data_IF_736758913183
#
_entry.id   IF_736758913183
#
_cell.length_a   1.000
_cell.length_b   1.000
_cell.length_c   1.000
_cell.angle_alpha   90.00
_cell.angle_beta   90.00
_cell.angle_gamma   90.00
#
_symmetry.space_group_name_H-M   'P 1'
#
loop_
_entity.id
_entity.type
_entity.pdbx_description
1 polymer ?
#
# COMPACT_ATOMS: atom_id res chain seq x y z
N UNK A 1 -6.68 -8.13 14.16
CA UNK A 1 -5.94 -7.65 13.21
C UNK A 1 -5.38 -6.77 14.57
N UNK A 2 -3.79 -6.83 14.81
CA UNK A 2 -3.42 -6.16 16.02
C UNK A 2 -1.99 -5.12 14.99
N UNK A 3 -2.70 -3.87 15.38
CA UNK A 3 -1.93 -2.38 14.71
C UNK A 3 -1.73 -1.94 15.96
N UNK A 4 -0.48 -1.91 16.48
CA UNK A 4 -0.18 -1.04 17.91
C UNK A 4 0.30 0.39 17.55
N UNK A 5 -1.08 1.26 17.70
CA UNK A 5 -0.31 2.56 17.25
C UNK A 5 0.05 3.35 18.39
N UNK A 6 1.18 4.26 17.93
CA UNK A 6 2.49 5.19 18.63
C UNK A 6 1.08 5.94 19.43
N UNK A 7 1.20 5.95 20.79
CA UNK A 7 0.40 7.24 21.97
C UNK A 7 0.77 8.71 21.04
N UNK A 8 1.55 9.35 20.61
CA UNK A 8 1.70 10.35 20.59
C UNK A 8 0.69 10.77 18.61
N UNK A 9 0.56 9.46 18.08
CA UNK A 9 -0.12 9.50 16.83
C UNK A 9 -1.51 9.75 17.17
N UNK A 10 -2.05 9.24 17.99
CA UNK A 10 -3.20 8.91 18.30
C UNK A 10 -3.93 9.82 19.41
N UNK A 11 -2.52 11.03 19.59
CA UNK A 11 -3.23 12.29 20.31
C UNK A 11 -3.27 13.15 18.98
N UNK A 12 -2.33 12.60 17.69
CA UNK A 12 -2.49 13.67 16.93
C UNK A 12 -4.21 13.38 16.03
N UNK A 13 -4.21 12.28 15.68
CA UNK A 13 -6.15 11.88 15.72
C UNK A 13 -6.86 12.32 16.23
N UNK A 14 -6.92 11.89 17.37
CA UNK A 14 -7.66 13.06 18.42
C UNK A 14 -8.36 14.43 18.03
N UNK A 15 -6.90 15.35 17.80
CA UNK A 15 -6.86 16.87 17.53
C UNK A 15 -7.49 17.07 15.96
N UNK A 16 -6.82 15.52 15.00
CA UNK A 16 -7.60 15.92 14.02
C UNK A 16 -8.79 15.56 13.54
N UNK A 17 -9.43 14.44 14.44
CA UNK A 17 -11.04 14.25 14.54
C UNK A 17 -11.91 15.22 15.15
N UNK A 18 -11.22 16.20 16.27
CA UNK A 18 -11.72 17.38 16.70
C UNK A 18 -12.25 18.46 15.35
N UNK A 19 -10.85 18.33 14.79
CA UNK A 19 -10.61 19.58 13.91
C UNK A 19 -11.80 19.25 12.75
N UNK A 20 -12.13 17.96 12.01
CA UNK A 20 -12.86 17.67 11.70
C UNK A 20 -14.69 17.98 11.72
N UNK A 21 -14.68 17.67 12.79
CA UNK A 21 -15.84 17.87 13.92
C UNK A 21 -15.85 19.45 14.01
N UNK A 22 -15.08 20.67 14.48
CA UNK A 22 -15.06 22.10 14.21
C UNK A 22 -15.51 22.35 12.83
N UNK A 23 -15.01 21.89 11.74
CA UNK A 23 -15.60 21.94 10.37
C UNK A 23 -16.86 21.25 10.31
N UNK A 24 -17.51 20.87 10.97
CA UNK A 24 -18.73 20.38 10.87
C UNK A 24 -19.02 19.11 9.85
N UNK A 25 -18.44 18.21 10.02
CA UNK A 25 -18.37 16.68 9.80
C UNK A 25 -18.80 16.35 10.94
N UNK A 26 -19.54 14.79 10.74
CA UNK A 26 -19.60 13.63 11.19
C UNK A 26 -18.07 13.05 11.61
N UNK A 27 -17.75 12.40 13.04
CA UNK A 27 -16.89 11.45 12.73
C UNK A 27 -17.07 10.06 13.42
N UNK A 28 -17.58 8.92 12.99
CA UNK A 28 -17.95 7.63 13.65
C UNK A 28 -16.90 6.58 13.40
N UNK A 29 -16.59 6.07 14.69
CA UNK A 29 -15.32 4.78 14.60
C UNK A 29 -16.25 4.03 14.27
N UNK A 30 -15.22 2.81 12.98
CA UNK A 30 -16.36 2.08 11.98
C UNK A 30 -14.91 1.17 11.63
N UNK A 31 -15.40 -0.33 11.18
CA UNK A 31 -14.73 -1.52 10.85
C UNK A 31 -13.81 -1.07 9.46
N UNK A 32 -13.28 -1.50 9.00
CA UNK A 32 -12.67 -1.46 7.09
C UNK A 32 -12.70 -2.87 6.64
N UNK A 33 -13.87 -2.80 5.81
CA UNK A 33 -14.51 -4.45 5.47
C UNK A 33 -13.27 -4.89 4.15
N UNK A 34 -12.90 -3.74 3.35
CA UNK A 34 -12.03 -4.36 2.60
C UNK A 34 -10.61 -4.64 2.70
N UNK A 35 -10.07 -3.86 3.94
CA UNK A 35 -9.28 -4.87 4.42
C UNK A 35 -9.06 -5.45 5.11
N UNK A 36 -10.03 -5.92 6.13
CA UNK A 36 -10.13 -7.59 6.96
C UNK A 36 -10.24 -8.42 5.94
N UNK A 37 -11.39 -8.34 5.41
CA UNK A 37 -11.22 -9.35 3.89
C UNK A 37 -10.06 -9.83 3.18
N UNK A 38 -9.30 -8.26 2.72
CA UNK A 38 -8.20 -9.01 2.23
C UNK A 38 -7.26 -9.25 2.75
N UNK A 39 -6.96 -9.01 4.22
CA UNK A 39 -5.94 -9.78 5.14
C UNK A 39 -6.32 -10.91 5.85
N UNK A 40 -7.60 -11.40 5.70
CA UNK A 40 -7.64 -12.43 6.44
C UNK A 40 -7.64 -12.58 7.78
N UNK A 41 -7.64 -11.63 8.21
CA UNK A 41 -7.04 -11.60 10.24
C UNK A 41 -5.14 -11.65 10.09
N UNK A 42 -4.60 -12.18 8.66
CA UNK A 42 -3.16 -12.16 8.63
C UNK A 42 -2.30 -10.67 8.38
N UNK A 43 -1.87 -10.06 9.39
CA UNK A 43 -0.88 -9.04 8.98
C UNK A 43 -0.49 -8.63 7.55
N UNK A 44 -0.84 -7.73 6.55
CA UNK A 44 -0.38 -7.46 5.52
C UNK A 44 -0.44 -8.69 4.28
N UNK A 45 -1.53 -9.55 5.01
CA UNK A 45 -1.85 -11.06 4.38
C UNK A 45 -2.59 -10.38 2.39
N UNK A 46 -2.20 -11.24 1.83
CA UNK A 46 -2.95 -11.55 0.79
C UNK A 46 -3.94 -12.20 0.26
N UNK A 47 -4.94 -12.59 1.22
CA UNK A 47 -5.66 -13.72 1.17
C UNK A 47 -7.28 -13.47 0.10
N UNK A 48 -6.99 -12.69 -0.50
CA UNK A 48 -8.07 -12.17 -1.62
C UNK A 48 -8.14 -13.43 -3.06
N UNK A 49 -7.53 -14.39 -3.07
CA UNK A 49 -7.68 -16.11 -3.77
C UNK A 49 -9.01 -16.47 -2.79
N UNK A 50 -9.12 -16.55 -1.38
CA UNK A 50 -10.10 -17.23 -0.57
C UNK A 50 -11.14 -16.85 -0.70
N UNK A 51 -11.64 -15.34 -1.39
CA UNK A 51 -12.88 -14.65 -1.47
C UNK A 51 -13.41 -15.88 -2.86
N UNK A 52 -12.92 -15.79 -3.36
CA UNK A 52 -13.19 -17.03 -4.73
C UNK A 52 -13.94 -16.74 -5.50
N UNK A 53 -13.36 -15.49 -5.91
CA UNK A 53 -14.07 -14.15 -6.98
C UNK A 53 -13.29 -14.07 -7.96
N UNK A 54 -12.02 -14.39 -7.83
CA UNK A 54 -10.66 -14.24 -8.97
C UNK A 54 -10.23 -16.15 -9.54
N UNK A 55 -10.10 -15.64 -11.24
CA UNK A 55 -10.00 -17.16 -11.85
C UNK A 55 -8.77 -17.84 -11.35
N UNK A 56 -8.63 -18.91 -11.67
CA UNK A 56 -7.97 -19.98 -10.96
C UNK A 56 -5.94 -19.67 -11.47
N UNK A 57 -5.12 -19.52 -10.46
CA UNK A 57 -3.70 -19.23 -10.81
C UNK A 57 -3.47 -16.79 -10.87
N UNK A 58 -4.80 -16.36 -10.88
CA UNK A 58 -4.72 -15.03 -10.63
C UNK A 58 -3.62 -14.54 -9.93
N UNK A 59 -3.42 -14.70 -8.76
CA UNK A 59 -2.28 -14.38 -7.85
C UNK A 59 -1.24 -14.58 -8.78
N UNK A 60 -1.17 -15.65 -8.64
CA UNK A 60 0.17 -16.07 -9.69
C UNK A 60 0.90 -15.35 -10.91
N UNK A 61 -0.13 -15.53 -11.74
CA UNK A 61 -0.08 -14.64 -12.91
C UNK A 61 0.09 -13.08 -12.75
N UNK A 62 -0.42 -12.58 -11.68
CA UNK A 62 -0.49 -11.11 -11.30
C UNK A 62 0.70 -10.85 -10.82
N UNK A 63 1.36 -11.54 -9.48
CA UNK A 63 2.90 -11.13 -8.89
C UNK A 63 4.11 -11.73 -10.01
N UNK A 64 3.88 -12.76 -10.87
CA UNK A 64 5.05 -13.10 -11.50
C UNK A 64 5.00 -12.63 -13.25
N UNK A 65 3.90 -12.72 -13.86
CA UNK A 65 3.92 -13.49 -15.30
C UNK A 65 3.84 -11.70 -16.23
N UNK A 66 2.95 -11.16 -15.38
CA UNK A 66 2.40 -9.78 -15.40
C UNK A 66 3.29 -8.90 -14.93
N UNK A 67 3.94 -9.16 -13.97
CA UNK A 67 4.58 -8.26 -13.43
C UNK A 67 6.21 -8.15 -14.54
N UNK A 68 6.79 -9.80 -14.64
CA UNK A 68 7.97 -10.03 -15.71
C UNK A 68 7.50 -8.80 -16.67
N UNK A 69 6.64 -9.20 -17.77
CA UNK A 69 5.79 -8.97 -19.07
C UNK A 69 5.64 -7.07 -18.94
N UNK A 70 5.21 -6.59 -17.99
CA UNK A 70 5.07 -5.06 -17.56
C UNK A 70 6.97 -4.71 -17.70
N UNK A 71 8.18 -5.22 -16.92
CA UNK A 71 9.48 -5.28 -16.80
C UNK A 71 9.56 -4.79 -18.06
N UNK A 72 9.77 -6.13 -19.11
CA UNK A 72 10.14 -6.38 -20.16
C UNK A 72 9.44 -5.46 -21.63
N UNK A 73 8.38 -4.92 -21.62
CA UNK A 73 7.96 -4.24 -22.09
C UNK A 73 8.11 -2.89 -21.87
N UNK A 74 8.28 -2.39 -20.83
CA UNK A 74 9.29 -1.41 -20.36
C UNK A 74 10.30 -1.08 -21.20
N UNK A 75 11.20 -2.07 -20.72
CA UNK A 75 12.36 -2.25 -21.83
C UNK A 75 12.30 -2.24 -23.07
N UNK A 76 11.43 -2.66 -23.55
CA UNK A 76 11.72 -2.78 -25.20
C UNK A 76 10.83 -1.26 -25.62
N UNK A 77 10.00 -1.18 -25.27
CA UNK A 77 9.21 0.67 -25.50
C UNK A 77 10.65 1.53 -25.14
N UNK A 78 11.71 1.61 -23.95
CA UNK A 78 12.56 2.80 -24.34
C UNK A 78 13.97 2.52 -25.19
N UNK A 79 13.65 1.25 -25.61
CA UNK A 79 15.00 0.73 -26.84
C UNK A 79 16.05 1.44 -26.87
N UNK A 80 16.61 1.10 -25.00
CA UNK A 80 18.10 1.32 -25.33
C UNK A 80 19.05 0.66 -25.30
N UNK A 81 20.00 0.24 -26.39
CA UNK A 81 21.28 -0.45 -26.74
C UNK A 81 21.56 -1.43 -25.48
N UNK A 82 21.86 -0.79 -24.57
CA UNK A 82 22.84 -1.36 -23.20
C UNK A 82 21.76 -2.07 -22.43
N UNK A 83 20.02 -1.64 -22.70
CA UNK A 83 19.53 -2.89 -21.90
C UNK A 83 18.04 -3.13 -22.39
N UNK A 84 18.29 -3.25 -23.59
CA UNK A 84 16.93 -3.38 -24.66
C UNK A 84 15.95 -4.28 -24.24
N UNK A 85 16.16 -5.51 -23.41
CA UNK A 85 15.04 -6.51 -22.69
C UNK A 85 15.74 -7.27 -21.46
N UNK A 86 14.39 -7.76 -20.72
CA UNK A 86 14.64 -8.46 -19.25
C UNK A 86 15.75 -9.66 -19.36
N UNK A 87 15.39 -10.25 -20.21
CA UNK A 87 15.89 -11.52 -20.33
C UNK A 87 17.60 -11.56 -20.36
N UNK A 88 17.87 -10.12 -21.02
CA UNK A 88 19.69 -10.03 -21.03
C UNK A 88 20.29 -9.76 -19.72
N UNK A 89 19.31 -9.02 -18.63
CA UNK A 89 19.76 -8.63 -17.46
C UNK A 89 20.23 -9.44 -16.50
N UNK A 90 21.37 -9.11 -15.92
CA UNK A 90 21.89 -9.98 -14.35
C UNK A 90 20.44 -9.87 -13.14
N UNK A 91 20.33 -11.00 -13.32
CA UNK A 91 18.92 -10.63 -11.82
C UNK A 91 20.01 -10.21 -10.92
N UNK A 92 21.37 -10.92 -10.39
CA UNK A 92 21.98 -10.50 -8.81
C UNK A 92 21.71 -9.31 -9.19
N UNK A 93 21.92 -8.20 -10.31
CA UNK A 93 22.20 -6.68 -10.02
C UNK A 93 21.11 -6.15 -9.81
N UNK A 94 19.81 -6.61 -10.10
CA UNK A 94 18.70 -5.95 -9.87
C UNK A 94 18.33 -5.27 -8.69
N UNK A 95 18.57 -5.93 -7.57
CA UNK A 95 18.55 -5.44 -5.74
C UNK A 95 19.51 -6.39 -5.18
N UNK A 96 20.68 -5.83 -4.87
CA UNK A 96 21.73 -6.19 -4.25
C UNK A 96 21.45 -6.34 -3.20
N UNK A 97 21.64 -6.79 -2.14
CA UNK A 97 21.51 -6.38 -0.42
C UNK A 97 22.77 -5.36 -0.11
N UNK A 98 22.67 -4.44 0.58
CA UNK A 98 23.32 -3.10 0.82
C UNK A 98 24.18 -3.97 1.55
N UNK A 99 25.41 -3.67 1.42
CA UNK A 99 26.74 -4.06 2.72
C UNK A 99 26.58 -4.34 4.10
N UNK A 100 26.30 -5.42 5.23
CA UNK A 100 26.57 -5.28 6.13
C UNK A 100 24.74 -4.49 6.43
N UNK A 101 24.07 -4.94 5.80
CA UNK A 101 22.30 -4.75 6.10
C UNK A 101 21.63 -6.12 6.81
N UNK A 102 21.12 -6.24 7.64
CA UNK A 102 20.34 -7.36 8.13
C UNK A 102 19.70 -8.05 6.81
N UNK A 103 19.30 -9.72 6.49
CA UNK A 103 18.77 -9.67 5.84
C UNK A 103 17.51 -9.54 5.91
N UNK A 104 16.78 -9.11 4.27
CA UNK A 104 15.45 -9.13 4.13
C UNK A 104 14.75 -10.12 4.56
N UNK A 105 13.65 -9.74 5.21
CA UNK A 105 12.80 -10.98 6.30
C UNK A 105 11.79 -11.75 5.01
N UNK A 106 11.62 -11.00 4.21
CA UNK A 106 10.98 -11.66 2.94
C UNK A 106 11.62 -13.44 2.71
N UNK A 107 12.99 -13.08 3.14
CA UNK A 107 13.91 -14.47 2.83
C UNK A 107 13.50 -15.42 4.22
N UNK A 108 13.04 -15.20 4.90
CA UNK A 108 12.51 -15.94 6.30
C UNK A 108 10.87 -16.76 5.83
N UNK A 109 10.48 -16.12 4.43
CA UNK A 109 9.12 -17.07 4.48
C UNK A 109 9.39 -18.16 3.92
N UNK A 110 9.12 -19.54 4.33
CA UNK A 110 9.52 -20.97 3.87
C UNK A 110 9.35 -20.93 2.40
N UNK A 111 10.27 -21.08 1.18
CA UNK A 111 10.35 -21.25 -0.15
C UNK A 111 10.06 -20.33 -0.81
N UNK A 112 10.57 -18.63 -0.31
CA UNK A 112 10.37 -17.70 -1.01
C UNK A 112 11.51 -17.84 -1.84
N UNK A 113 11.39 -18.13 -3.32
CA UNK A 113 12.13 -17.56 -4.75
C UNK A 113 12.75 -16.18 -4.68
N UNK A 114 13.54 -16.33 -5.04
CA UNK A 114 14.45 -15.24 -5.81
C UNK A 114 13.67 -14.40 -6.44
N UNK A 115 12.87 -13.58 -6.20
CA UNK A 115 11.78 -12.56 -7.11
C UNK A 115 12.87 -12.31 -8.45
N UNK A 116 13.71 -11.29 -8.63
CA UNK A 116 14.09 -11.37 -9.43
C UNK A 116 14.99 -12.35 -10.47
N UNK A 117 15.47 -13.20 -9.80
CA UNK A 117 15.45 -14.64 -10.89
C UNK A 117 14.50 -14.90 -11.47
N UNK A 118 13.56 -15.43 -10.50
CA UNK A 118 12.26 -15.60 -11.03
C UNK A 118 11.61 -15.32 -12.65
N UNK A 119 11.84 -13.46 -12.36
CA UNK A 119 11.09 -12.41 -12.88
C UNK A 119 11.86 -12.31 -14.06
N UNK A 120 13.25 -12.53 -14.12
CA UNK A 120 14.45 -12.73 -15.41
C UNK A 120 14.28 -13.86 -15.98
N UNK A 121 14.17 -14.95 -15.35
CA UNK A 121 13.47 -16.28 -15.68
C UNK A 121 12.66 -16.78 -16.38
N UNK A 122 11.02 -15.95 -16.20
CA UNK A 122 10.00 -16.15 -16.92
C UNK A 122 10.68 -15.01 -18.16
N UNK A 123 11.14 -14.13 -18.23
CA UNK A 123 11.56 -13.64 -19.40
C UNK A 123 12.61 -13.95 -20.28
N UNK A 124 13.28 -15.11 -19.80
CA UNK A 124 14.05 -15.82 -20.78
C UNK A 124 13.52 -16.82 -21.56
N UNK A 125 13.06 -17.44 -20.56
CA UNK A 125 11.23 -18.64 -21.16
C UNK A 125 10.78 -18.03 -22.10
N UNK A 126 10.28 -16.93 -22.50
CA UNK A 126 9.49 -16.14 -22.80
C UNK A 126 8.00 -15.60 -22.51
N UNK A 127 7.82 -14.60 -22.67
CA UNK A 127 6.32 -13.51 -22.17
C UNK A 127 5.91 -13.62 -23.46
N UNK A 128 4.48 -14.04 -22.83
CA UNK A 128 2.75 -14.15 -23.59
C UNK A 128 2.57 -12.84 -23.03
N UNK A 129 2.14 -12.33 -24.12
CA UNK A 129 1.46 -10.90 -23.82
C UNK A 129 -0.12 -11.24 -23.09
N UNK A 130 -0.30 -10.35 -21.52
CA UNK A 130 -1.26 -10.30 -20.61
C UNK A 130 -2.36 -10.87 -21.31
N UNK A 131 -3.10 -9.88 -22.35
CA UNK A 131 -4.66 -10.18 -22.96
C UNK A 131 -4.78 -11.31 -23.89
N UNK A 132 -3.41 -11.95 -24.05
CA UNK A 132 -4.02 -14.12 -24.43
C UNK A 132 -4.03 -14.78 -23.64
N UNK A 133 -4.02 -14.51 -21.87
CA UNK A 133 -4.75 -14.56 -21.08
C UNK A 133 -6.25 -14.94 -21.66
N UNK A 134 -6.71 -15.94 -21.48
CA UNK A 134 -8.05 -15.69 -21.94
C UNK A 134 -9.22 -15.27 -21.18
N UNK A 135 -9.44 -15.55 -19.67
CA UNK A 135 -9.68 -15.05 -18.09
C UNK A 135 -9.31 -13.72 -18.06
N UNK A 136 -8.30 -13.21 -18.49
CA UNK A 136 -7.42 -12.10 -18.01
C UNK A 136 -8.48 -10.86 -17.78
N UNK A 137 -9.69 -10.22 -19.00
CA UNK A 137 -10.97 -9.21 -18.41
C UNK A 137 -11.47 -9.81 -17.50
N UNK A 138 -11.74 -11.24 -16.62
CA UNK A 138 -12.67 -11.51 -15.60
C UNK A 138 -11.86 -11.12 -14.61
N UNK A 139 -10.82 -11.49 -14.34
CA UNK A 139 -9.97 -11.31 -13.25
C UNK A 139 -9.91 -9.52 -13.29
N UNK A 140 -9.39 -8.92 -13.90
CA UNK A 140 -9.59 -7.27 -13.65
C UNK A 140 -10.95 -7.08 -12.89
N UNK A 141 -12.25 -7.66 -13.70
CA UNK A 141 -13.84 -7.23 -13.35
C UNK A 141 -14.07 -7.90 -12.08
N UNK A 142 -13.35 -8.66 -11.64
CA UNK A 142 -13.30 -9.04 -10.12
C UNK A 142 -12.73 -8.61 -9.14
N UNK A 143 -11.83 -7.76 -9.53
CA UNK A 143 -11.08 -6.71 -8.46
C UNK A 143 -11.74 -5.33 -8.36
N UNK A 144 -12.25 -5.17 -9.58
CA UNK A 144 -13.70 -4.05 -9.46
C UNK A 144 -14.93 -4.14 -8.66
N UNK A 145 -15.60 -5.66 -8.84
CA UNK A 145 -16.28 -5.63 -7.99
C UNK A 145 -16.07 -6.33 -6.37
N UNK A 146 -14.91 -6.90 -6.11
CA UNK A 146 -14.55 -6.69 -4.60
C UNK A 146 -14.55 -4.81 -3.89
N UNK A 147 -14.00 -3.99 -4.83
CA UNK A 147 -14.14 -3.11 -4.38
C UNK A 147 -15.16 -2.12 -4.35
N UNK A 148 -15.94 -2.41 -5.22
CA UNK A 148 -17.75 -2.37 -5.12
C UNK A 148 -18.50 -2.80 -3.91
N UNK A 149 -17.82 -3.80 -3.47
CA UNK A 149 -19.07 -4.67 -2.67
C UNK A 149 -18.38 -4.49 -1.34
N UNK A 150 -16.58 -4.22 -1.14
CA UNK A 150 -16.17 -4.51 0.28
C UNK A 150 -16.19 -2.68 0.93
N UNK A 151 -16.18 -1.68 -0.10
CA UNK A 151 -15.71 -0.57 -0.02
C UNK A 151 -17.42 0.19 -0.33
N UNK A 152 -17.38 0.50 -1.20
CA UNK A 152 -18.76 1.20 -1.96
C UNK A 152 -20.16 1.12 -1.81
N UNK A 153 -20.36 -0.34 -1.51
CA UNK A 153 -21.33 -0.81 -1.02
C UNK A 153 -21.41 -0.59 0.58
N UNK A 154 -20.33 -0.55 1.46
CA UNK A 154 -20.34 -0.68 2.67
C UNK A 154 -20.45 0.71 2.92
N UNK A 155 -20.03 2.05 2.12
CA UNK A 155 -20.03 3.36 2.45
C UNK A 155 -21.57 3.73 2.12
N UNK A 156 -22.06 3.58 1.01
CA UNK A 156 -23.71 3.60 1.07
C UNK A 156 -24.62 3.18 2.10
N UNK A 157 -24.56 1.87 2.39
CA UNK A 157 -25.46 1.44 3.63
C UNK A 157 -25.16 2.35 4.42
N UNK A 158 -24.40 2.83 5.35
CA UNK A 158 -23.74 3.66 6.42
C UNK A 158 -23.86 4.89 6.14
N UNK A 159 -24.09 5.37 5.07
CA UNK A 159 -24.10 6.65 4.70
C UNK A 159 -22.65 7.71 4.73
N UNK A 160 -21.40 6.55 4.86
CA UNK A 160 -20.12 7.83 4.57
C UNK A 160 -19.94 8.33 3.57
N UNK A 161 -19.44 9.18 3.42
CA UNK A 161 -18.98 10.15 2.85
C UNK A 161 -17.00 9.74 2.34
N UNK A 162 -16.15 9.44 3.09
CA UNK A 162 -15.28 9.47 3.12
C UNK A 162 -14.58 8.41 4.55
N UNK A 163 -13.72 7.75 4.32
CA UNK A 163 -12.87 7.14 5.73
C UNK A 163 -11.78 8.00 5.75
N UNK A 164 -11.38 8.13 6.93
CA UNK A 164 -10.20 8.92 7.24
C UNK A 164 -9.36 8.17 8.54
N UNK A 165 -8.12 7.92 8.34
CA UNK A 165 -7.14 7.34 9.32
C UNK A 165 -5.58 7.87 9.32
N UNK A 166 -4.85 7.67 10.45
CA UNK A 166 -3.56 8.01 10.63
C UNK A 166 -2.88 7.39 9.14
N UNK A 167 -2.00 8.24 8.52
CA UNK A 167 -0.78 7.23 7.42
C UNK A 167 -0.09 6.06 7.84
N UNK A 168 0.08 6.30 9.36
CA UNK A 168 0.81 5.19 9.73
C UNK A 168 0.59 4.67 11.34
N UNK A 169 0.67 3.44 11.78
CA UNK A 169 1.15 3.66 13.26
C UNK A 169 2.12 4.02 14.12
N UNK A 170 3.51 3.64 13.78
CA UNK A 170 4.72 4.20 14.49
C UNK A 170 5.18 4.70 13.37
N UNK A 171 6.49 5.19 13.29
CA UNK A 171 7.97 5.17 12.60
C UNK A 171 9.09 4.64 13.10
N UNK A 172 9.74 3.42 12.07
CA UNK A 172 10.66 2.56 11.97
C UNK A 172 12.01 3.95 12.36
N UNK A 173 12.64 3.20 13.17
CA UNK A 173 14.03 4.02 13.59
C UNK A 173 14.96 4.06 11.98
N UNK A 174 15.75 4.64 12.23
CA UNK A 174 16.95 5.09 11.05
C UNK A 174 18.07 3.94 10.84
N UNK A 175 18.32 3.24 11.90
CA UNK A 175 19.07 2.16 12.15
C UNK A 175 18.62 0.92 11.85
N UNK A 176 17.32 0.49 11.63
CA UNK A 176 16.18 -0.32 11.10
C UNK A 176 17.42 -1.57 10.18
N UNK A 177 18.01 -1.09 9.74
CA UNK A 177 18.86 -1.89 8.37
C UNK A 177 20.01 -2.24 9.33
N UNK A 178 20.33 -2.32 10.66
CA UNK A 178 21.54 -3.02 10.77
C UNK A 178 21.71 -3.32 12.24
N UNK A 179 20.47 -2.47 12.87
CA UNK A 179 19.84 -2.96 14.50
C UNK A 179 18.44 -3.82 14.47
N UNK A 180 19.06 -4.99 15.24
CA UNK A 180 17.41 -6.24 14.97
C UNK A 180 16.22 -5.84 16.05
N UNK A 181 16.54 -4.94 16.86
CA UNK A 181 15.35 -4.53 17.47
C UNK A 181 14.65 -3.10 16.92
N UNK A 182 15.48 -2.20 16.05
CA UNK A 182 15.14 -1.54 15.29
C UNK A 182 14.28 -2.05 14.30
N UNK A 183 15.01 -2.93 13.88
CA UNK A 183 13.97 -4.10 12.20
C UNK A 183 12.72 -4.64 13.11
N UNK A 184 12.83 -4.85 14.01
CA UNK A 184 11.26 -5.34 14.63
C UNK A 184 10.23 -4.21 14.88
N UNK A 185 10.92 -3.23 15.29
CA UNK A 185 10.11 -2.23 15.27
C UNK A 185 9.43 -1.39 13.82
N UNK A 186 10.56 -1.55 12.95
CA UNK A 186 10.13 -1.01 11.07
C UNK A 186 9.32 -1.90 10.76
N UNK A 187 9.72 -3.49 11.15
CA UNK A 187 8.58 -4.61 10.18
C UNK A 187 7.19 -4.86 10.85
N UNK A 188 6.58 -4.47 11.91
CA UNK A 188 5.53 -4.03 11.87
C UNK A 188 4.00 -3.89 11.31
N UNK A 189 3.23 -4.18 11.58
CA UNK A 189 1.78 -3.68 10.87
C UNK A 189 1.53 -2.56 10.99
N UNK A 190 0.97 -1.72 10.12
CA UNK A 190 1.36 -0.03 10.08
C UNK A 190 2.22 0.75 10.33
N UNK A 191 3.70 -0.12 10.29
CA UNK A 191 4.94 0.83 10.40
C UNK A 191 5.53 0.40 8.82
N UNK A 192 5.70 -1.16 8.68
CA UNK A 192 6.53 -1.40 7.43
C UNK A 192 5.64 -0.86 6.22
N UNK A 193 4.31 -0.81 6.07
CA UNK A 193 3.81 -0.10 5.08
C UNK A 193 2.47 1.05 5.82
N UNK A 194 2.28 1.66 5.18
CA UNK A 194 0.92 2.85 5.23
C UNK A 194 -0.02 1.89 5.86
N UNK A 195 -1.02 2.08 6.36
CA UNK A 195 -2.47 1.83 7.08
C UNK A 195 -3.03 1.24 5.60
N UNK A 196 -3.72 0.21 5.64
CA UNK A 196 -4.34 -0.50 4.50
C UNK A 196 -3.69 -1.28 3.45
N UNK A 197 -2.10 -1.63 3.76
CA UNK A 197 -1.40 -2.39 3.15
C UNK A 197 -1.60 -2.64 1.65
N UNK A 198 -1.63 -3.51 1.60
CA UNK A 198 -1.55 -4.09 -0.06
C UNK A 198 -3.61 -3.44 -0.49
N UNK A 199 -4.46 -3.72 -0.04
CA UNK A 199 -5.40 -3.67 -0.26
C UNK A 199 -6.12 -2.33 -0.74
N UNK A 200 -5.83 -1.09 -0.21
CA UNK A 200 -5.80 0.06 -0.93
C UNK A 200 -5.39 0.40 -2.57
N UNK A 201 -3.93 -0.32 -2.86
CA UNK A 201 -3.55 -0.06 -4.50
C UNK A 201 -4.83 -0.89 -4.78
N UNK A 202 -4.36 -2.36 -4.63
CA UNK A 202 -4.38 -3.76 -5.70
C UNK A 202 -5.83 -3.45 -5.75
N UNK A 203 -6.90 -2.75 -5.10
CA UNK A 203 -8.50 -2.46 -5.45
C UNK A 203 -8.72 -0.87 -6.22
N UNK A 204 -7.93 -0.69 -6.39
CA UNK A 204 -8.04 1.24 -7.16
C UNK A 204 -8.87 2.19 -5.95
N UNK A 205 -8.39 1.88 -5.10
CA UNK A 205 -8.91 3.08 -3.70
C UNK A 205 -8.37 4.18 -3.88
N UNK A 206 -9.03 5.32 -4.74
CA UNK A 206 -8.23 6.50 -4.33
C UNK A 206 -8.13 7.51 -3.00
N UNK A 207 -6.50 7.80 -2.92
CA UNK A 207 -6.66 8.45 -1.69
C UNK A 207 -5.95 9.90 -0.93
N UNK A 208 -6.05 10.93 -0.49
CA UNK A 208 -5.50 12.36 -0.60
C UNK A 208 -5.07 11.79 1.31
N UNK A 209 -3.31 12.24 1.29
CA UNK A 209 -3.17 12.29 2.41
C UNK A 209 -2.39 14.06 2.60
N UNK A 210 -2.89 14.76 4.13
CA UNK A 210 -2.57 16.04 4.27
C UNK A 210 -1.93 15.72 5.21
N UNK A 211 -1.10 16.55 6.24
CA UNK A 211 -0.26 16.62 7.52
C UNK A 211 -1.46 16.67 8.57
N UNK A 212 -1.46 16.06 9.43
CA UNK A 212 -1.93 15.74 10.58
C UNK A 212 -1.27 16.18 11.82
N UNK A 213 0.26 16.31 11.72
CA UNK A 213 0.38 17.24 12.62
C UNK A 213 2.21 16.35 12.77
N UNK A 214 3.32 16.55 14.05
CA UNK A 214 4.15 16.18 14.03
C UNK A 214 4.01 15.78 15.62
N UNK A 215 4.48 14.74 15.64
CA UNK A 215 4.61 13.92 17.08
C UNK A 215 5.42 14.54 18.11
N UNK A 216 4.65 14.67 19.39
CA UNK A 216 5.53 15.30 20.79
C UNK A 216 6.72 14.62 20.92
N UNK A 217 6.79 13.32 21.16
CA UNK A 217 7.86 12.51 21.72
C UNK A 217 8.93 12.76 21.00
N UNK A 218 8.85 12.33 19.43
CA UNK A 218 9.94 11.85 18.35
C UNK A 218 9.85 12.90 17.71
N UNK A 219 9.44 14.07 17.54
CA UNK A 219 9.20 14.67 16.68
C UNK A 219 9.35 14.62 15.18
N UNK A 220 8.75 14.11 15.06
CA UNK A 220 8.20 13.37 13.44
C UNK A 220 6.86 13.87 12.67
N UNK A 221 6.83 14.05 11.33
CA UNK A 221 5.12 14.65 10.70
C UNK A 221 4.76 13.22 10.74
N UNK A 222 3.39 13.05 10.94
CA UNK A 222 2.50 12.13 10.60
C UNK A 222 1.28 12.82 9.44
N UNK A 223 0.89 12.04 8.70
CA UNK A 223 0.25 12.07 7.21
C UNK A 223 -1.51 11.92 7.94
N UNK A 224 -2.31 12.52 7.82
CA UNK A 224 -4.43 11.92 7.86
C UNK A 224 -4.27 11.58 6.41
N UNK A 225 -4.48 10.38 6.37
CA UNK A 225 -5.16 9.85 5.05
C UNK A 225 -6.75 9.95 4.85
N UNK A 226 -7.16 10.55 3.85
CA UNK A 226 -8.89 10.48 3.40
C UNK A 226 -8.41 9.29 1.86
N UNK A 227 -9.90 8.55 2.19
CA UNK A 227 -9.96 7.17 1.35
C UNK A 227 -11.15 7.14 0.53
N UNK A 228 -11.67 7.20 -0.42
CA UNK A 228 -13.56 7.22 -0.99
C UNK A 228 -13.64 6.47 -1.78
N UNK A 229 -14.52 6.41 -2.42
CA UNK A 229 -15.03 5.34 -3.38
C UNK A 229 -14.55 5.88 -5.12
N UNK A 230 -14.28 4.65 -6.15
CA UNK A 230 -13.29 5.16 -7.09
C UNK A 230 -14.05 6.38 -8.24
N UNK A 231 -12.85 6.77 -8.34
CA UNK A 231 -13.93 8.52 -9.25
C UNK A 231 -14.28 9.61 -8.21
N UNK A 232 -13.80 9.37 -6.96
CA UNK A 232 -14.10 10.09 -5.75
C UNK A 232 -12.91 11.62 -5.61
N UNK A 233 -12.34 11.68 -6.35
CA UNK A 233 -11.00 12.20 -6.07
C UNK A 233 -11.26 13.67 -6.23
N UNK A 234 -11.87 14.13 -6.55
CA UNK A 234 -11.99 15.29 -6.45
C UNK A 234 -13.06 16.11 -4.98
N UNK A 235 -13.68 15.17 -4.47
CA UNK A 235 -14.11 15.32 -3.16
C UNK A 235 -13.34 15.16 -1.82
N UNK A 236 -12.31 13.90 -2.37
CA UNK A 236 -11.28 14.03 -1.51
C UNK A 236 -10.34 15.28 -1.33
N UNK A 237 -9.53 15.85 -2.66
CA UNK A 237 -9.34 16.47 -2.69
C UNK A 237 -9.64 17.78 -2.14
N UNK A 238 -11.14 17.89 -2.04
CA UNK A 238 -11.88 19.36 -1.51
C UNK A 238 -11.72 18.77 0.15
N UNK A 239 -12.28 17.60 0.43
CA UNK A 239 -11.92 17.22 1.71
C UNK A 239 -10.27 17.55 2.69
N UNK A 240 -9.50 17.44 1.80
CA UNK A 240 -7.91 17.27 2.00
C UNK A 240 -7.60 19.68 2.20
N UNK A 241 -8.31 19.97 1.45
CA UNK A 241 -8.59 21.39 1.16
C UNK A 241 -8.95 22.23 2.60
N UNK A 242 -10.45 21.73 2.66
CA UNK A 242 -11.33 22.19 3.93
C UNK A 242 -10.55 21.93 5.21
N UNK A 243 -9.87 20.44 5.09
CA UNK A 243 -8.97 20.38 6.86
C UNK A 243 -8.11 21.30 6.59
N UNK A 244 -7.20 21.98 5.98
CA UNK A 244 -6.25 22.54 6.27
C UNK A 244 -6.70 24.26 5.92
N UNK A 245 -7.82 24.62 5.43
CA UNK A 245 -8.25 25.88 5.54
C UNK A 245 -8.43 26.47 7.27
N UNK A 246 -8.24 26.17 8.12
CA UNK A 246 -7.77 26.54 9.51
C UNK A 246 -6.60 26.65 9.85
N UNK A 247 -5.62 26.10 8.94
CA UNK A 247 -4.23 26.42 9.44
C UNK A 247 -3.58 25.06 9.04
N UNK A 248 -2.47 25.67 8.42
CA UNK A 248 -1.48 24.24 7.96
C UNK A 248 -0.80 23.86 9.63
N UNK A 249 -0.49 22.16 8.90
CA UNK A 249 0.26 21.58 10.09
C UNK A 249 1.01 21.33 10.00
N UNK A 250 1.32 21.75 8.76
CA UNK A 250 2.88 21.42 8.60
C UNK A 250 4.36 22.44 9.39
N UNK A 251 5.49 21.85 9.45
CA UNK A 251 6.07 22.54 10.09
C UNK A 251 7.54 22.49 8.41
N UNK A 252 8.27 23.48 9.23
CA UNK A 252 9.53 23.46 8.52
C UNK A 252 10.70 21.98 8.58
N UNK A 253 11.02 21.17 8.20
CA UNK A 253 11.91 20.73 8.78
C UNK A 253 13.28 21.07 9.80
N UNK A 254 13.62 20.53 10.91
CA UNK A 254 14.50 21.27 11.17
C UNK A 254 16.22 21.40 11.24
N UNK A 255 16.23 20.29 9.90
CA UNK A 255 17.59 19.83 9.43
C UNK A 255 18.37 21.16 8.85
N UNK A 256 19.10 21.45 9.63
CA UNK A 256 20.61 22.35 9.16
C UNK A 256 21.49 21.29 7.97
#
# INVERSE_FOLDING_TARGET
MDIHTRESILELWKKAAERLRSLGAEVVPTDFPLVEAYEGGVPAGENIEQLGVLPEGWMNFEFNELLAFGWDDFLVANDDPACARLADVDPDQIFPPPPGSLPDRYAEVENYEDRYRVTVGLARAGLQHPHERADYGDGLRALEELRRQLLESWMDDNGYDMVAFPANADLGPADADTNVASADAAWKNGVLFSNGNYAIRHMGVPTLAVPMGITDDIRMPVGLTFAGRAYSDRSLIEAGLAFESVGSLRQPPPIE
#
